data_IF_356071186421
#
_entry.id   IF_356071186421
#
_cell.length_a   1.000
_cell.length_b   1.000
_cell.length_c   1.000
_cell.angle_alpha   90.00
_cell.angle_beta   90.00
_cell.angle_gamma   90.00
#
_symmetry.space_group_name_H-M   'P 1'
#
loop_
_entity.id
_entity.type
_entity.pdbx_description
1 polymer ?
#
# COMPACT_ATOMS: atom_id res chain seq x y z
N UNK A 1 20.66 -13.48 5.35
CA UNK A 1 19.34 -13.80 4.63
C UNK A 1 19.11 -12.57 3.00
N UNK A 2 19.82 -11.84 2.94
CA UNK A 2 19.91 -10.64 1.88
C UNK A 2 21.09 -10.74 0.95
N UNK A 3 21.98 -11.45 0.74
CA UNK A 3 22.74 -11.04 0.11
C UNK A 3 23.36 -12.89 -0.73
N UNK A 4 22.93 -13.87 -0.01
CA UNK A 4 23.08 -15.63 -0.30
C UNK A 4 22.25 -16.20 -0.58
N UNK A 5 21.10 -15.31 -1.12
CA UNK A 5 19.47 -15.78 -1.17
C UNK A 5 19.20 -16.36 -2.76
N UNK A 6 19.93 -17.72 -2.52
CA UNK A 6 19.47 -18.83 -3.27
C UNK A 6 18.53 -19.74 -3.66
N UNK A 7 17.50 -19.80 -4.37
CA UNK A 7 16.36 -21.06 -4.15
C UNK A 7 16.32 -21.97 -5.41
N UNK A 8 16.09 -23.28 -6.15
CA UNK A 8 15.84 -24.18 -6.83
C UNK A 8 14.37 -24.57 -7.70
N UNK A 9 14.35 -24.15 -8.20
CA UNK A 9 12.81 -24.75 -9.27
C UNK A 9 12.74 -24.68 -10.83
N UNK A 10 12.15 -26.19 -10.71
CA UNK A 10 12.18 -26.95 -11.88
C UNK A 10 13.36 -27.15 -12.19
N UNK A 11 14.50 -27.75 -11.30
CA UNK A 11 16.06 -27.94 -11.59
C UNK A 11 16.87 -26.73 -11.65
N UNK A 12 16.38 -25.40 -11.88
CA UNK A 12 16.85 -24.49 -11.89
C UNK A 12 17.59 -23.83 -10.90
N UNK A 13 18.69 -23.14 -10.35
CA UNK A 13 18.89 -22.29 -9.43
C UNK A 13 19.15 -20.97 -9.57
N UNK A 14 17.87 -20.10 -9.16
CA UNK A 14 18.40 -18.80 -9.42
C UNK A 14 18.56 -18.04 -8.35
N UNK A 15 19.30 -16.36 -8.07
CA UNK A 15 19.95 -15.99 -7.04
C UNK A 15 18.72 -14.99 -6.63
N UNK A 16 18.12 -14.33 -5.83
CA UNK A 16 17.48 -13.42 -5.83
C UNK A 16 18.45 -12.03 -5.27
N UNK A 17 18.04 -10.92 -6.15
CA UNK A 17 19.22 -10.06 -5.94
C UNK A 17 18.34 -9.19 -5.13
N UNK A 18 17.37 -8.90 -5.18
CA UNK A 18 16.91 -7.57 -5.03
C UNK A 18 15.44 -8.12 -3.73
N UNK A 19 15.20 -7.80 -2.80
CA UNK A 19 14.34 -8.19 -1.96
C UNK A 19 15.12 -9.64 -0.66
N UNK A 20 13.97 -9.83 0.21
CA UNK A 20 14.63 -10.84 1.26
C UNK A 20 13.85 -12.18 1.08
N UNK A 21 14.66 -13.06 1.26
CA UNK A 21 14.24 -14.30 0.87
C UNK A 21 12.81 -14.66 1.36
N UNK A 22 12.01 -15.07 0.83
CA UNK A 22 10.46 -15.65 1.38
C UNK A 22 10.46 -16.49 2.35
N UNK A 23 9.77 -17.11 3.22
CA UNK A 23 9.70 -17.99 4.38
C UNK A 23 10.67 -17.84 5.14
N UNK A 24 11.42 -16.56 5.74
CA UNK A 24 12.54 -16.78 6.60
C UNK A 24 11.47 -15.36 7.61
N UNK A 25 11.59 -16.08 9.08
CA UNK A 25 10.89 -15.43 10.43
C UNK A 25 11.11 -14.08 9.86
N UNK A 26 11.97 -13.64 9.68
CA UNK A 26 12.65 -11.88 9.79
C UNK A 26 12.24 -11.01 8.45
N UNK A 27 11.91 -12.00 7.37
CA UNK A 27 11.02 -10.94 6.34
C UNK A 27 10.14 -10.44 6.07
N UNK A 28 8.68 -10.57 7.20
CA UNK A 28 7.63 -10.06 7.42
C UNK A 28 8.34 -8.63 7.80
N UNK A 29 8.70 -8.22 9.01
CA UNK A 29 9.10 -7.26 9.57
C UNK A 29 9.97 -6.29 9.05
N UNK A 30 11.08 -7.05 8.25
CA UNK A 30 11.52 -6.00 7.09
C UNK A 30 11.03 -5.24 6.11
N UNK A 31 9.90 -6.03 5.27
CA UNK A 31 9.48 -5.43 4.49
C UNK A 31 8.20 -4.62 4.92
N UNK A 32 7.53 -4.55 6.13
CA UNK A 32 6.84 -3.76 6.76
C UNK A 32 7.40 -2.33 6.87
N UNK A 33 9.18 -2.66 7.68
CA UNK A 33 9.50 -1.93 8.16
C UNK A 33 10.48 -0.68 6.43
N UNK A 34 10.56 -0.96 5.40
CA UNK A 34 10.89 -0.78 4.40
C UNK A 34 9.85 0.28 3.80
N UNK A 35 8.25 -0.31 3.17
CA UNK A 35 7.33 -0.11 2.95
C UNK A 35 6.82 1.45 3.95
N UNK A 36 7.37 1.12 5.28
CA UNK A 36 6.77 2.52 6.48
C UNK A 36 8.02 3.72 5.70
N UNK A 37 8.74 3.58 6.10
CA UNK A 37 9.90 4.22 5.46
C UNK A 37 9.60 4.98 4.27
N UNK A 38 9.22 4.27 3.48
CA UNK A 38 8.90 4.61 1.84
C UNK A 38 7.35 5.73 2.06
N UNK A 39 6.32 4.75 2.82
CA UNK A 39 5.16 5.79 3.16
C UNK A 39 5.54 7.09 3.78
N UNK A 40 6.09 6.84 4.70
CA UNK A 40 6.31 8.10 5.68
C UNK A 40 7.10 9.19 5.02
N UNK A 41 7.82 9.06 3.69
CA UNK A 41 8.54 10.17 3.11
C UNK A 41 7.80 10.45 2.12
N UNK A 42 6.95 9.78 1.80
CA UNK A 42 5.93 10.12 0.44
C UNK A 42 4.64 11.10 1.33
N UNK A 43 4.51 10.49 2.33
CA UNK A 43 3.36 11.30 3.28
C UNK A 43 3.42 12.50 3.60
N UNK A 44 5.12 12.66 4.20
CA UNK A 44 5.35 13.80 4.93
C UNK A 44 5.55 15.04 3.75
N UNK A 45 5.58 14.44 2.71
CA UNK A 45 5.56 15.52 1.81
C UNK A 45 4.21 16.63 1.46
N UNK A 46 3.10 16.23 1.23
CA UNK A 46 1.67 16.21 1.22
C UNK A 46 1.10 17.38 2.27
N UNK A 47 0.39 18.22 1.25
CA UNK A 47 0.22 19.43 1.82
C UNK A 47 -1.27 18.85 2.91
N UNK A 48 -2.13 17.92 1.91
CA UNK A 48 -3.18 17.28 2.28
C UNK A 48 -2.86 16.39 2.90
N UNK A 49 -3.56 15.94 3.86
CA UNK A 49 -2.61 14.73 4.75
C UNK A 49 -3.88 13.43 4.54
N UNK A 50 -4.20 12.38 4.50
CA UNK A 50 -5.51 11.50 4.59
C UNK A 50 -6.21 11.45 6.15
N UNK A 51 -7.34 11.37 6.18
CA UNK A 51 -7.79 11.51 7.41
C UNK A 51 -7.48 10.11 8.45
N UNK A 52 -7.12 8.84 7.60
CA UNK A 52 -7.03 7.73 8.07
C UNK A 52 -6.34 7.27 6.99
N UNK A 53 -4.94 6.40 7.50
CA UNK A 53 -4.11 5.99 6.07
C UNK A 53 -3.73 4.77 7.80
N UNK A 54 -4.11 3.20 7.51
CA UNK A 54 -3.54 1.69 7.56
C UNK A 54 -3.39 0.97 6.52
N UNK A 55 -2.51 0.31 7.03
CA UNK A 55 -1.70 -0.96 6.01
C UNK A 55 -1.66 -2.25 6.80
N UNK A 56 -1.79 -3.56 6.32
CA UNK A 56 -1.67 -4.71 6.63
C UNK A 56 -0.87 -5.47 5.48
N UNK A 57 0.65 -4.96 5.82
CA UNK A 57 1.25 -6.15 4.99
C UNK A 57 1.65 -5.15 3.77
N UNK A 58 1.52 -5.78 2.81
CA UNK A 58 0.91 -5.27 1.16
C UNK A 58 -0.90 -4.74 0.91
N UNK A 59 -1.46 -4.92 2.22
CA UNK A 59 -3.00 -3.86 1.76
C UNK A 59 -3.34 -2.37 2.59
N UNK A 60 -3.31 -1.28 1.65
CA UNK A 60 -3.09 0.16 2.82
C UNK A 60 -4.95 0.33 2.37
N UNK A 61 -5.43 0.76 3.17
CA UNK A 61 -6.62 1.48 3.19
C UNK A 61 -6.72 3.04 3.57
N UNK A 62 -7.36 3.68 2.97
CA UNK A 62 -7.01 5.13 2.87
C UNK A 62 -8.34 6.26 3.18
N UNK A 63 -8.50 6.61 4.20
CA UNK A 63 -10.06 7.29 4.05
C UNK A 63 -9.67 9.22 3.78
N UNK A 64 -10.24 9.91 2.62
CA UNK A 64 -9.47 10.61 1.59
C UNK A 64 -10.41 11.75 2.22
N UNK A 65 -10.19 13.33 2.36
CA UNK A 65 -11.25 13.88 2.76
C UNK A 65 -11.09 15.33 1.49
N UNK A 66 -9.59 15.19 1.16
CA UNK A 66 -9.32 16.01 0.39
C UNK A 66 -10.00 16.02 -1.33
N UNK A 67 -9.41 17.17 -2.29
CA UNK A 67 -10.18 16.61 -3.56
C UNK A 67 -9.83 15.74 -4.66
N UNK A 68 -10.61 15.43 -5.39
CA UNK A 68 -9.93 14.03 -6.35
C UNK A 68 -9.14 14.56 -6.99
N UNK A 69 -8.75 15.56 -7.32
CA UNK A 69 -7.39 15.86 -8.09
C UNK A 69 -6.36 15.92 -7.00
N UNK A 70 -6.03 16.41 -5.76
CA UNK A 70 -5.21 15.79 -5.00
C UNK A 70 -5.09 14.45 -4.75
N UNK A 71 -5.85 13.39 -4.93
CA UNK A 71 -6.13 12.14 -4.53
C UNK A 71 -5.47 11.55 -5.89
N UNK A 72 -6.12 12.00 -6.84
CA UNK A 72 -5.15 11.39 -7.90
C UNK A 72 -3.39 11.70 -8.06
N UNK A 73 -3.34 12.82 -7.88
CA UNK A 73 -1.79 13.43 -8.06
C UNK A 73 -1.08 13.17 -6.49
N UNK A 74 -1.87 12.52 -5.53
CA UNK A 74 -1.09 11.16 -4.67
C UNK A 74 -0.78 9.73 -4.93
N UNK A 75 -2.01 9.12 -5.62
CA UNK A 75 -1.78 7.86 -6.00
C UNK A 75 -0.65 8.11 -7.57
N UNK A 76 -0.41 8.92 -8.30
CA UNK A 76 0.09 9.13 -9.37
C UNK A 76 1.95 9.30 -8.79
N UNK A 77 2.04 10.05 -7.70
CA UNK A 77 3.32 10.23 -6.89
C UNK A 77 3.84 8.70 -6.48
N UNK A 78 2.60 8.18 -6.20
CA UNK A 78 3.03 6.85 -4.96
C UNK A 78 3.76 5.41 -5.95
N UNK A 79 3.24 5.51 -7.57
CA UNK A 79 3.40 5.06 -8.11
C UNK A 79 4.61 5.30 -9.11
N UNK A 80 5.37 6.53 -8.98
CA UNK A 80 6.14 7.29 -10.04
C UNK A 80 7.34 7.26 -9.17
N UNK A 81 7.45 7.25 -7.32
CA UNK A 81 8.74 7.74 -6.53
C UNK A 81 9.82 6.45 -6.33
N UNK A 82 9.16 5.46 -6.66
CA UNK A 82 10.39 4.48 -6.38
C UNK A 82 10.15 3.19 -7.56
N UNK A 83 10.98 3.05 -8.45
CA UNK A 83 11.09 2.45 -9.40
C UNK A 83 11.08 0.67 -8.71
N UNK A 84 10.54 -0.23 -8.82
CA UNK A 84 10.06 -1.58 -8.73
C UNK A 84 9.09 -1.34 -7.34
N UNK A 85 8.70 -1.05 -6.85
CA UNK A 85 7.18 -0.31 -6.17
C UNK A 85 6.19 0.30 -6.66
N UNK A 86 5.05 -0.42 -7.06
CA UNK A 86 4.09 -0.12 -7.55
C UNK A 86 2.74 -0.43 -7.26
N UNK A 87 1.73 0.45 -6.98
CA UNK A 87 0.51 0.00 -6.05
C UNK A 87 -0.63 0.05 -7.48
N UNK A 88 -1.82 -1.11 -6.94
CA UNK A 88 -2.71 -0.90 -7.76
C UNK A 88 -3.54 -0.56 -6.31
N UNK A 89 -5.21 0.02 -6.92
CA UNK A 89 -6.16 0.51 -5.89
C UNK A 89 -7.66 0.55 -7.01
N UNK A 90 -8.09 0.64 -5.99
CA UNK A 90 -10.20 0.63 -5.85
C UNK A 90 -10.64 1.77 -5.33
N UNK A 91 -10.84 3.15 -5.60
CA UNK A 91 -11.43 3.74 -5.30
C UNK A 91 -12.94 4.19 -5.50
N UNK A 92 -13.96 4.26 -4.31
CA UNK A 92 -14.96 3.92 -3.78
C UNK A 92 -15.46 5.24 -2.41
N UNK A 93 -17.20 5.95 -2.95
CA UNK A 93 -17.44 6.74 -2.07
C UNK A 93 -18.05 6.00 -1.04
N UNK A 94 -18.69 4.70 -1.58
CA UNK A 94 -20.16 4.14 -0.92
C UNK A 94 -19.63 2.51 0.30
N UNK A 95 -18.39 1.77 -0.33
CA UNK A 95 -17.94 0.94 0.37
C UNK A 95 -17.04 0.09 -0.62
N UNK A 96 -15.80 -0.51 0.24
CA UNK A 96 -15.22 -1.13 -0.53
C UNK A 96 -14.76 -2.59 0.30
N UNK A 97 -14.18 -3.70 -0.34
CA UNK A 97 -13.27 -4.44 0.56
C UNK A 97 -12.21 -4.39 0.84
N UNK A 98 -11.80 -4.87 1.72
CA UNK A 98 -10.67 -4.89 2.54
C UNK A 98 -10.38 -6.04 3.21
N UNK A 99 -9.58 -7.06 2.96
CA UNK A 99 -9.18 -8.07 3.39
C UNK A 99 -10.22 -8.55 3.45
N UNK A 100 -11.12 -9.27 4.92
CA UNK A 100 -12.41 -9.95 4.92
C UNK A 100 -12.90 -9.25 5.43
N UNK A 101 -13.29 -8.14 4.92
CA UNK A 101 -14.04 -7.31 5.92
C UNK A 101 -14.82 -6.51 4.69
N UNK A 102 -15.88 -6.16 4.64
CA UNK A 102 -16.93 -5.22 3.91
C UNK A 102 -17.45 -4.23 4.57
N UNK A 103 -16.51 -3.11 3.95
CA UNK A 103 -16.29 -1.53 4.88
C UNK A 103 -17.18 -0.79 3.52
N UNK A 104 -18.67 0.08 4.78
CA UNK A 104 -19.46 0.59 4.07
C UNK A 104 -19.87 1.86 4.78
N UNK A 105 -20.18 2.99 4.60
CA UNK A 105 -20.59 4.32 4.61
C UNK A 105 -21.93 3.94 5.14
N UNK A 106 -22.20 4.19 6.66
CA UNK A 106 -23.21 5.00 6.77
C UNK A 106 -24.05 6.04 6.30
N UNK A 107 -25.01 6.08 5.42
CA UNK A 107 -25.27 7.69 4.77
C UNK A 107 -26.37 8.40 6.08
N UNK A 108 -27.21 7.76 6.87
CA UNK A 108 -27.84 8.35 7.48
C UNK A 108 -27.40 9.16 8.32
N UNK A 109 -26.01 10.00 8.70
CA UNK A 109 -25.74 10.82 9.25
C UNK A 109 -24.81 11.69 7.68
N UNK A 110 -25.24 12.93 8.53
CA UNK A 110 -24.81 13.95 7.08
C UNK A 110 -23.19 14.31 7.07
N UNK A 111 -22.23 13.23 6.96
CA UNK A 111 -20.91 13.11 6.68
C UNK A 111 -20.87 12.84 5.40
N UNK A 112 -20.06 13.85 4.68
CA UNK A 112 -19.67 13.71 3.27
C UNK A 112 -18.96 12.96 2.28
N UNK A 113 -19.15 12.98 1.19
CA UNK A 113 -18.79 12.04 0.14
C UNK A 113 -17.88 11.33 0.28
N UNK A 114 -17.06 11.52 1.21
CA UNK A 114 -15.41 11.56 0.90
C UNK A 114 -14.57 10.07 0.64
N UNK A 115 -13.91 10.48 -0.77
CA UNK A 115 -13.71 8.55 -0.80
C UNK A 115 -12.96 7.52 -0.03
N UNK A 116 -13.17 6.38 -0.15
CA UNK A 116 -12.20 5.07 0.51
C UNK A 116 -11.91 4.53 -0.66
N UNK A 117 -10.36 4.39 -0.14
CA UNK A 117 -9.33 4.10 -1.02
C UNK A 117 -8.86 2.08 -0.83
N UNK A 118 -8.91 1.61 -1.39
CA UNK A 118 -8.10 0.50 -0.90
C UNK A 118 -6.78 0.12 -1.83
N UNK A 119 -5.69 -0.25 -1.61
CA UNK A 119 -4.56 -0.30 -2.77
C UNK A 119 -3.70 -1.55 -1.77
N UNK A 120 -3.40 -2.12 -3.14
CA UNK A 120 -2.35 -3.36 -3.12
C UNK A 120 -0.84 -3.17 -3.16
N UNK A 121 0.19 -3.08 -2.57
CA UNK A 121 1.57 -3.43 -3.07
C UNK A 121 1.87 -4.49 -4.39
N UNK A 122 2.50 -4.25 -5.28
CA UNK A 122 3.16 -5.05 -6.11
C UNK A 122 4.64 -4.89 -6.54
#
# INVERSE_FOLDING_TARGET
VMRNNYFTFRGATYHQTHGTAMGTAVAPPYANLDLARFETGLLSQLTTQPTLYKRFIDDGFIVWEGSESELQQLLQKWNTRRAGIRITYEISRSEVHFLDLWIRKDFDHVGDRVPLVVSTYE
#
